data_IF_626407900158
#
_entry.id   IF_626407900158
#
_cell.length_a   1.000
_cell.length_b   1.000
_cell.length_c   1.000
_cell.angle_alpha   90.00
_cell.angle_beta   90.00
_cell.angle_gamma   90.00
#
_symmetry.space_group_name_H-M   'P 1'
#
loop_
_entity.id
_entity.type
_entity.pdbx_description
1 polymer ?
#
# COMPACT_ATOMS: atom_id res chain seq x y z
N UNK A 1 -14.01 -32.60 -19.28
CA UNK A 1 -14.91 -31.66 -19.20
C UNK A 1 -13.82 -30.26 -18.55
N UNK A 2 -13.70 -29.63 -19.72
CA UNK A 2 -13.02 -28.66 -19.87
C UNK A 2 -14.07 -27.23 -19.42
N UNK A 3 -13.67 -26.94 -18.44
CA UNK A 3 -14.45 -25.41 -17.89
C UNK A 3 -13.77 -24.50 -18.90
N UNK A 4 -14.49 -23.74 -19.67
CA UNK A 4 -14.21 -22.95 -20.46
C UNK A 4 -14.06 -21.63 -19.02
N UNK A 5 -13.00 -21.41 -18.56
CA UNK A 5 -12.92 -19.95 -17.92
C UNK A 5 -12.95 -18.93 -19.18
N UNK A 6 -14.10 -18.07 -18.72
CA UNK A 6 -14.45 -16.91 -19.32
C UNK A 6 -13.59 -16.25 -19.35
N UNK A 7 -12.58 -16.01 -19.94
CA UNK A 7 -11.13 -15.25 -19.65
C UNK A 7 -11.85 -14.00 -19.80
N UNK A 8 -11.74 -12.57 -18.85
CA UNK A 8 -11.62 -11.44 -19.08
C UNK A 8 -10.95 -10.67 -20.22
N UNK A 9 -11.69 -9.91 -21.09
CA UNK A 9 -10.96 -9.08 -21.81
C UNK A 9 -9.38 -8.71 -21.47
N UNK A 10 -8.39 -8.92 -22.30
CA UNK A 10 -7.02 -8.37 -21.78
C UNK A 10 -6.79 -7.19 -21.22
N UNK A 11 -7.54 -6.59 -22.38
CA UNK A 11 -8.11 -4.72 -21.61
C UNK A 11 -8.50 -4.98 -19.96
N UNK A 12 -9.59 -5.21 -20.19
CA UNK A 12 -9.89 -4.93 -18.74
C UNK A 12 -9.14 -5.52 -17.84
N UNK A 13 -8.47 -6.59 -17.93
CA UNK A 13 -7.31 -7.44 -16.78
C UNK A 13 -6.22 -6.76 -16.93
N UNK A 14 -5.57 -6.20 -17.40
CA UNK A 14 -4.56 -5.22 -17.60
C UNK A 14 -4.61 -3.76 -17.07
N UNK A 15 -5.91 -3.25 -16.86
CA UNK A 15 -6.69 -2.50 -16.36
C UNK A 15 -7.08 -2.16 -14.94
N UNK A 16 -7.53 -3.65 -14.54
CA UNK A 16 -7.31 -3.81 -13.03
C UNK A 16 -6.15 -4.69 -12.50
N UNK A 17 -5.30 -5.06 -12.96
CA UNK A 17 -3.60 -5.00 -12.76
C UNK A 17 -3.05 -3.39 -12.60
N UNK A 18 -3.65 -2.55 -13.48
CA UNK A 18 -2.33 -1.54 -13.80
C UNK A 18 -3.03 -0.07 -12.66
N UNK A 19 -4.24 -0.57 -11.99
CA UNK A 19 -5.01 -0.06 -10.61
C UNK A 19 -4.31 -0.47 -9.92
N UNK A 20 -4.15 -1.33 -9.51
CA UNK A 20 -3.25 -2.17 -8.47
C UNK A 20 -1.87 -1.75 -8.01
N UNK A 21 -1.20 -1.79 -9.49
CA UNK A 21 0.08 -1.27 -9.88
C UNK A 21 0.08 0.24 -9.39
N UNK A 22 -0.40 0.58 -9.63
CA UNK A 22 -0.66 2.90 -9.64
C UNK A 22 -0.80 2.45 -8.22
N UNK A 23 -1.77 2.27 -7.05
CA UNK A 23 -1.89 1.93 -5.46
C UNK A 23 -0.41 1.69 -5.23
N UNK A 24 0.33 0.52 -5.81
CA UNK A 24 1.48 0.22 -5.23
C UNK A 24 2.63 1.25 -5.44
N UNK A 25 2.55 1.90 -6.61
CA UNK A 25 3.49 3.28 -6.89
C UNK A 25 2.94 4.38 -6.15
N UNK A 26 2.36 4.66 -5.77
CA UNK A 26 1.81 5.50 -4.20
C UNK A 26 2.13 5.08 -3.35
N UNK A 27 2.37 3.77 -3.04
CA UNK A 27 2.87 3.38 -1.90
C UNK A 27 4.65 3.59 -1.48
N UNK A 28 5.72 3.29 -2.41
CA UNK A 28 6.51 4.08 -2.67
C UNK A 28 6.76 5.39 -2.96
N UNK A 29 5.52 6.31 -3.55
CA UNK A 29 6.37 7.34 -2.82
C UNK A 29 5.91 7.60 -1.31
N UNK A 30 5.19 7.31 -0.50
CA UNK A 30 5.11 7.69 0.63
C UNK A 30 6.13 6.96 1.61
N UNK A 31 6.85 5.78 0.96
CA UNK A 31 7.90 5.26 1.25
C UNK A 31 9.10 6.50 1.43
N UNK A 32 9.49 7.27 0.54
CA UNK A 32 10.28 8.14 0.32
C UNK A 32 10.15 9.18 0.72
N UNK A 33 8.80 9.68 0.80
CA UNK A 33 8.35 11.20 1.30
C UNK A 33 9.06 11.82 2.47
N UNK A 34 8.99 11.17 3.74
CA UNK A 34 9.53 11.65 4.92
C UNK A 34 11.34 12.18 4.30
N UNK A 35 12.12 11.28 3.94
CA UNK A 35 13.06 11.58 3.66
C UNK A 35 13.35 12.95 2.32
N UNK A 36 12.72 13.07 1.53
CA UNK A 36 12.45 14.37 0.77
C UNK A 36 11.58 15.60 1.52
N UNK A 37 10.61 15.81 2.50
CA UNK A 37 10.29 16.45 3.68
C UNK A 37 11.45 16.30 4.89
N UNK A 38 12.61 15.88 5.17
CA UNK A 38 13.48 15.84 6.23
C UNK A 38 13.22 17.60 6.70
N UNK A 39 13.64 18.44 6.06
CA UNK A 39 13.65 19.93 6.90
C UNK A 39 12.66 20.71 6.97
N UNK A 40 11.47 20.70 6.35
CA UNK A 40 10.33 20.95 6.52
C UNK A 40 9.71 20.08 8.15
N UNK A 41 9.88 18.59 8.33
CA UNK A 41 9.64 17.54 9.00
C UNK A 41 10.50 18.27 10.62
N UNK A 42 11.42 18.14 10.42
CA UNK A 42 12.56 18.59 11.30
C UNK A 42 12.39 20.44 11.77
N UNK A 43 11.72 21.29 10.79
CA UNK A 43 11.54 22.88 11.63
C UNK A 43 10.23 22.68 12.33
N UNK A 44 9.30 21.58 11.78
CA UNK A 44 7.36 22.06 12.18
C UNK A 44 7.57 21.16 13.33
N UNK A 45 8.70 20.09 14.20
CA UNK A 45 8.21 19.09 15.03
C UNK A 45 9.71 19.30 15.64
N UNK A 46 10.13 19.95 15.77
CA UNK A 46 11.86 20.57 15.92
C UNK A 46 12.39 19.12 16.08
N UNK A 47 12.11 18.10 15.11
CA UNK A 47 13.26 17.01 14.95
C UNK A 47 14.38 16.77 14.74
N UNK A 48 15.41 15.97 15.85
CA UNK A 48 16.70 15.19 15.34
C UNK A 48 16.30 14.33 14.35
N UNK A 49 17.60 13.70 13.97
CA UNK A 49 17.79 12.65 12.97
C UNK A 49 16.92 11.38 13.53
N UNK A 50 17.55 10.69 14.63
CA UNK A 50 17.13 9.72 15.40
C UNK A 50 15.30 9.68 15.65
N UNK A 51 15.06 11.01 15.63
CA UNK A 51 12.97 11.37 15.84
C UNK A 51 12.98 11.18 14.51
N UNK A 52 13.26 11.58 13.00
CA UNK A 52 13.15 11.44 11.99
C UNK A 52 13.13 10.12 11.17
N UNK A 53 14.27 9.58 11.44
CA UNK A 53 14.36 8.01 11.52
C UNK A 53 13.34 7.21 12.03
N UNK A 54 13.18 7.58 13.36
CA UNK A 54 11.90 6.54 13.88
C UNK A 54 10.37 6.79 13.40
N UNK A 55 9.88 7.96 13.08
CA UNK A 55 8.83 8.36 12.19
C UNK A 55 9.10 7.74 10.95
N UNK A 56 10.20 7.01 10.22
CA UNK A 56 9.55 6.83 9.00
C UNK A 56 10.04 5.43 9.32
N UNK A 57 10.65 4.62 10.59
CA UNK A 57 10.48 3.24 10.91
C UNK A 57 8.99 2.98 11.18
N UNK A 58 8.20 3.87 11.62
CA UNK A 58 7.30 3.04 11.92
C UNK A 58 6.03 2.38 10.66
N UNK A 59 6.51 3.27 9.57
CA UNK A 59 5.64 2.70 8.10
C UNK A 59 5.87 1.64 8.03
N UNK A 60 7.70 1.38 8.54
CA UNK A 60 7.84 0.48 7.49
C UNK A 60 7.56 -1.14 8.91
N UNK A 61 7.26 -0.96 9.98
CA UNK A 61 7.04 -1.78 11.01
C UNK A 61 5.58 -2.32 10.52
N UNK A 62 4.96 -1.65 10.37
CA UNK A 62 3.40 -1.52 9.79
C UNK A 62 3.11 -2.26 8.75
N UNK A 63 4.10 -1.86 7.77
CA UNK A 63 3.74 -2.93 6.54
C UNK A 63 4.18 -4.52 6.58
N UNK A 64 5.64 -4.37 7.05
CA UNK A 64 5.75 -5.82 7.79
C UNK A 64 4.80 -6.78 8.43
N UNK A 65 4.69 -5.61 9.31
CA UNK A 65 3.49 -6.68 10.45
C UNK A 65 2.09 -7.25 9.45
N UNK A 66 1.84 -6.22 8.56
CA UNK A 66 0.57 -6.23 7.63
C UNK A 66 0.46 -7.32 6.71
N UNK A 67 1.63 -7.76 6.17
CA UNK A 67 2.38 -8.57 4.69
C UNK A 67 1.37 -9.74 5.07
N UNK A 68 1.64 -10.43 6.47
CA UNK A 68 1.05 -11.76 7.00
C UNK A 68 -0.63 -11.95 7.04
N UNK A 69 -1.43 -11.19 7.93
CA UNK A 69 -2.76 -10.98 7.66
C UNK A 69 -3.38 -10.26 6.42
N UNK A 70 -2.59 -9.41 5.75
CA UNK A 70 -3.37 -9.33 4.63
C UNK A 70 -3.18 -10.55 3.77
N UNK A 71 -2.60 -11.38 3.89
CA UNK A 71 -2.43 -12.06 2.95
C UNK A 71 -3.76 -13.30 3.23
N UNK A 72 -4.05 -13.67 4.25
CA UNK A 72 -5.50 -14.06 4.89
C UNK A 72 -6.80 -13.43 5.17
N UNK A 73 -6.72 -11.95 4.78
CA UNK A 73 -7.86 -11.08 5.16
C UNK A 73 -8.00 -11.21 3.13
N UNK A 74 -7.21 -11.37 2.58
CA UNK A 74 -7.66 -11.24 0.68
C UNK A 74 -8.04 -12.81 0.24
N UNK A 75 -7.83 -13.76 1.10
CA UNK A 75 -8.23 -15.14 1.00
C UNK A 75 -9.65 -15.20 0.98
N UNK A 76 -10.20 -14.36 2.40
CA UNK A 76 -11.65 -14.53 2.76
C UNK A 76 -12.29 -13.70 2.42
N UNK A 77 -11.89 -12.17 2.59
CA UNK A 77 -13.07 -11.07 2.19
C UNK A 77 -12.76 -10.51 0.35
N UNK A 78 -11.90 -11.47 -0.08
CA UNK A 78 -11.26 -10.98 -1.65
C UNK A 78 -10.67 -9.59 -1.64
N UNK A 79 -9.20 -9.62 -2.84
CA UNK A 79 -8.69 -8.52 -3.16
C UNK A 79 -9.18 -7.41 -3.18
N UNK A 80 -10.34 -7.33 -3.80
CA UNK A 80 -11.00 -5.99 -4.81
C UNK A 80 -11.55 -5.28 -3.30
N UNK A 81 -12.05 -6.29 -2.45
CA UNK A 81 -12.74 -5.41 -0.69
C UNK A 81 -11.94 -4.74 0.20
N UNK A 82 -10.62 -5.82 -0.15
CA UNK A 82 -9.28 -5.14 0.70
C UNK A 82 -8.66 -3.97 -0.08
N UNK A 83 -8.34 -3.68 -0.89
CA UNK A 83 -7.94 -2.93 -1.64
C UNK A 83 -8.84 -1.51 -1.20
N UNK A 84 -10.06 -1.45 -1.66
CA UNK A 84 -10.88 -0.82 -1.39
C UNK A 84 -10.60 -0.08 0.03
N UNK A 85 -10.85 -0.77 1.36
CA UNK A 85 -10.32 -0.65 2.78
C UNK A 85 -9.12 -0.40 2.94
N UNK A 86 -8.08 -0.97 1.94
CA UNK A 86 -6.78 -0.28 2.25
C UNK A 86 -6.70 1.08 1.82
N UNK A 87 -7.27 1.55 0.74
CA UNK A 87 -7.21 2.85 0.43
C UNK A 87 -7.40 3.83 1.34
N UNK A 88 -8.79 3.50 1.76
CA UNK A 88 -9.49 4.41 2.82
C UNK A 88 -8.76 4.85 3.91
N UNK A 89 -7.57 3.91 4.31
CA UNK A 89 -6.77 3.93 5.38
C UNK A 89 -6.11 4.46 5.06
N UNK A 90 -5.26 4.20 3.63
CA UNK A 90 -4.10 5.07 3.31
C UNK A 90 -4.58 6.85 3.30
N UNK A 91 -5.81 7.01 2.48
CA UNK A 91 -5.91 8.40 2.40
C UNK A 91 -6.51 8.98 3.95
N UNK A 92 -7.03 8.09 4.94
CA UNK A 92 -6.95 8.31 5.97
C UNK A 92 -5.96 8.76 7.30
N UNK A 93 -4.81 8.12 6.46
CA UNK A 93 -3.53 8.18 7.39
C UNK A 93 -2.37 9.33 7.04
N UNK A 94 -2.58 9.61 5.48
CA UNK A 94 -1.90 10.32 4.78
C UNK A 94 -2.51 12.06 5.22
N UNK A 95 -3.88 12.42 5.59
CA UNK A 95 -4.61 13.25 5.48
C UNK A 95 -4.30 13.82 7.42
N UNK A 96 -4.17 12.54 8.00
CA UNK A 96 -3.69 12.70 9.94
C UNK A 96 -1.93 12.97 9.65
N UNK A 97 -1.55 12.39 8.72
CA UNK A 97 0.14 13.03 8.52
C UNK A 97 0.13 14.54 8.25
N UNK A 98 -0.21 14.65 6.69
CA UNK A 98 -0.08 15.65 6.59
C UNK A 98 -0.94 16.95 7.24
N UNK A 99 -1.54 17.00 8.02
CA UNK A 99 -2.44 17.97 9.22
C UNK A 99 -2.04 17.42 10.85
N UNK A 100 -1.15 16.45 11.03
CA UNK A 100 -0.76 16.38 12.16
C UNK A 100 0.09 17.39 13.35
N UNK A 101 -0.94 17.70 14.22
CA UNK A 101 -0.45 18.50 15.46
C UNK A 101 0.94 18.46 16.03
N UNK A 102 1.00 17.22 16.23
CA UNK A 102 2.03 16.79 17.13
C UNK A 102 2.53 15.45 15.87
N UNK A 103 4.54 15.35 16.71
CA UNK A 103 5.29 13.57 15.95
C UNK A 103 3.76 12.28 16.72
N UNK A 104 3.64 12.64 17.83
CA UNK A 104 2.64 11.05 18.24
C UNK A 104 1.49 10.98 16.53
N UNK A 105 1.15 12.06 16.12
CA UNK A 105 -0.44 11.79 15.37
C UNK A 105 0.57 11.64 13.57
N UNK A 106 1.45 12.52 13.70
CA UNK A 106 2.15 12.32 12.33
C UNK A 106 2.95 10.65 12.21
N UNK A 107 3.42 10.30 14.01
CA UNK A 107 3.59 8.92 13.94
C UNK A 107 2.61 8.29 13.14
N UNK A 108 1.30 7.88 13.81
CA UNK A 108 0.26 7.42 13.31
C UNK A 108 -0.64 7.30 12.22
N UNK A 109 -0.19 8.36 11.29
CA UNK A 109 -0.29 8.55 10.24
C UNK A 109 0.24 7.39 9.22
N UNK A 110 1.72 7.45 9.73
CA UNK A 110 3.00 6.73 9.29
C UNK A 110 2.12 5.29 9.07
N UNK A 111 2.01 5.17 10.43
CA UNK A 111 1.38 3.47 10.64
C UNK A 111 -0.08 3.38 10.11
N UNK A 112 -0.79 4.02 9.86
CA UNK A 112 -1.66 3.61 8.83
C UNK A 112 -2.04 3.44 7.51
N UNK A 113 -0.37 4.55 7.01
CA UNK A 113 -0.54 4.29 6.06
C UNK A 113 0.90 3.05 5.04
N UNK A 114 1.66 2.70 6.18
CA UNK A 114 2.69 1.46 5.81
C UNK A 114 1.82 0.06 6.03
N UNK A 115 0.71 0.56 6.97
CA UNK A 115 0.44 -0.99 7.15
C UNK A 115 -1.26 -0.99 5.79
N UNK A 116 -1.96 -0.30 5.27
CA UNK A 116 -2.40 -0.36 4.11
C UNK A 116 -1.71 -0.31 3.04
N UNK A 117 -0.33 0.35 2.37
CA UNK A 117 0.15 -0.47 1.51
C UNK A 117 0.70 -1.67 0.93
N UNK A 118 0.67 -2.07 2.47
CA UNK A 118 1.13 -3.80 2.29
C UNK A 118 -0.52 -4.75 1.61
N UNK A 119 -1.33 -4.21 1.75
CA UNK A 119 -2.75 -4.44 0.91
C UNK A 119 -2.49 -4.32 -0.71
N UNK A 120 -1.93 -2.90 -1.12
CA UNK A 120 -1.57 -2.64 -2.36
C UNK A 120 -0.76 -3.76 -3.11
N UNK A 121 0.69 -4.17 -2.53
CA UNK A 121 1.19 -5.58 -2.52
C UNK A 121 0.93 -6.53 -2.85
N UNK A 122 -0.01 -7.09 -1.83
CA UNK A 122 -0.61 -8.74 -1.86
C UNK A 122 -1.34 -8.74 -2.85
N UNK A 123 -2.48 -7.93 -2.48
CA UNK A 123 -3.53 -7.73 -3.38
C UNK A 123 -3.30 -7.45 -5.15
N UNK A 124 -2.42 -6.80 -5.29
CA UNK A 124 -1.51 -6.89 -6.97
C UNK A 124 -1.34 -7.96 -7.49
N UNK A 125 -0.39 -9.05 -6.45
CA UNK A 125 -0.15 -10.15 -6.92
C UNK A 125 -1.41 -10.90 -7.23
N UNK A 126 -2.09 -10.99 -6.00
CA UNK A 126 -3.05 -11.62 -6.14
C UNK A 126 -3.85 -11.55 -7.30
N UNK A 127 -4.29 -10.63 -7.64
CA UNK A 127 -5.14 -10.06 -9.04
C UNK A 127 -4.42 -10.35 -10.52
N UNK A 128 -3.16 -10.26 -10.30
CA UNK A 128 -2.11 -10.93 -11.48
C UNK A 128 -2.27 -12.11 -11.75
N UNK A 129 -2.39 -13.29 -10.62
CA UNK A 129 -3.02 -14.68 -10.79
C UNK A 129 -4.20 -14.71 -11.33
N UNK A 130 -5.14 -14.19 -11.12
CA UNK A 130 -7.00 -14.26 -10.85
C UNK A 130 -7.10 -13.95 -12.85
N UNK A 131 -6.63 -12.75 -13.04
CA UNK A 131 -7.02 -11.82 -13.94
C UNK A 131 -6.16 -12.12 -15.55
N UNK A 132 -4.78 -12.59 -14.99
CA UNK A 132 -3.69 -12.62 -16.32
C UNK A 132 -3.60 -13.82 -16.83
N UNK A 133 -3.03 -14.00 -18.08
CA UNK A 133 -2.77 -15.32 -18.25
C UNK A 133 -1.16 -15.76 -17.52
N UNK A 134 -1.24 -17.47 -17.21
CA UNK A 134 -0.34 -17.71 -16.62
C UNK A 134 1.58 -17.08 -17.82
N UNK A 135 1.25 -16.89 -18.62
CA UNK A 135 2.67 -16.38 -19.79
C UNK A 135 2.62 -15.08 -19.22
N UNK A 136 1.77 -14.74 -19.16
CA UNK A 136 2.17 -13.15 -18.62
C UNK A 136 2.21 -12.78 -16.96
N UNK A 137 2.03 -13.42 -16.45
CA UNK A 137 1.96 -13.41 -15.00
C UNK A 137 3.49 -13.07 -14.59
N UNK A 138 4.68 -13.18 -15.44
CA UNK A 138 6.51 -13.13 -15.03
C UNK A 138 6.03 -11.78 -15.31
N UNK A 139 5.57 -11.17 -16.44
CA UNK A 139 5.45 -9.25 -16.99
C UNK A 139 4.27 -8.71 -15.70
N UNK A 140 3.35 -9.24 -14.87
CA UNK A 140 3.14 -8.64 -14.03
C UNK A 140 3.44 -8.22 -12.86
N UNK A 141 4.32 -9.73 -12.50
CA UNK A 141 5.33 -9.87 -10.35
C UNK A 141 6.46 -9.02 -10.90
#
# INVERSE_FOLDING_TARGET
MSILRNTPPAALAWSVWGLGAGLFLLGFFHRVAPAVLHRELSVDFGLNATSLGSLSALYFYSYVAMQIPTGLIADRVGPRRLLIGGIIISTLGAILFALAPSLFWAGLGRFLIGGSVAVGFVCTLKLATHWLPTEQFSLAA
#
